data_IF_817482515342
#
_entry.id   IF_817482515342
#
_cell.length_a   1.000
_cell.length_b   1.000
_cell.length_c   1.000
_cell.angle_alpha   90.00
_cell.angle_beta   90.00
_cell.angle_gamma   90.00
#
_symmetry.space_group_name_H-M   'P 1'
#
loop_
_entity.id
_entity.type
_entity.pdbx_description
1 polymer ?
#
# COMPACT_ATOMS: atom_id res chain seq x y z
N UNK A 1 19.79 0.44 -13.35
CA UNK A 1 19.06 -0.63 -13.61
C UNK A 1 18.56 -0.70 -12.30
N UNK A 2 17.49 -1.06 -12.03
CA UNK A 2 16.60 -1.18 -10.73
C UNK A 2 16.73 -3.12 -10.11
N UNK A 3 17.79 -3.29 -9.55
CA UNK A 3 17.84 -4.96 -9.30
C UNK A 3 17.02 -5.64 -8.76
N UNK A 4 15.76 -5.18 -8.83
CA UNK A 4 14.22 -6.06 -8.15
C UNK A 4 12.96 -5.63 -8.96
N UNK A 5 13.00 -4.83 -10.23
CA UNK A 5 12.28 -4.10 -11.35
C UNK A 5 11.07 -3.53 -9.92
N UNK A 6 11.78 -2.70 -8.96
CA UNK A 6 10.72 -1.76 -8.00
C UNK A 6 10.64 -0.32 -8.91
N UNK A 7 9.49 -0.09 -8.45
CA UNK A 7 8.42 1.17 -8.94
C UNK A 7 8.05 1.82 -7.31
N UNK A 8 7.64 2.87 -7.85
CA UNK A 8 7.59 3.84 -6.45
C UNK A 8 6.18 4.92 -7.52
N UNK A 9 5.07 4.74 -7.09
CA UNK A 9 4.40 6.10 -7.01
C UNK A 9 4.29 7.22 -6.59
N UNK A 10 4.35 7.83 -6.56
CA UNK A 10 3.95 9.49 -5.85
C UNK A 10 2.79 9.68 -5.34
N UNK A 11 2.07 9.24 -4.35
CA UNK A 11 0.94 10.01 -4.06
C UNK A 11 0.39 11.21 -3.52
N UNK A 12 -0.40 12.32 -3.84
CA UNK A 12 -0.50 13.46 -3.37
C UNK A 12 -1.77 13.32 -2.10
N UNK A 13 -1.21 14.45 -1.41
CA UNK A 13 -2.71 14.23 -0.40
C UNK A 13 -3.79 15.46 -0.73
N UNK A 14 -3.12 16.35 -1.52
CA UNK A 14 -4.17 17.52 -2.49
C UNK A 14 -4.89 16.86 -3.92
N UNK A 15 -5.81 17.67 -3.87
CA UNK A 15 -7.12 17.00 -4.48
C UNK A 15 -6.35 17.24 -6.26
N UNK A 16 -5.35 18.10 -6.50
CA UNK A 16 -4.75 18.31 -8.25
C UNK A 16 -4.04 16.96 -8.15
N UNK A 17 -2.74 15.95 -7.44
CA UNK A 17 -2.26 15.14 -7.41
C UNK A 17 -2.64 13.74 -7.41
N UNK A 18 -4.10 13.82 -7.12
CA UNK A 18 -4.59 12.51 -6.23
C UNK A 18 -4.99 12.03 -7.81
N UNK A 19 -5.17 12.61 -8.93
CA UNK A 19 -5.93 12.42 -10.15
C UNK A 19 -4.80 11.49 -10.88
N UNK A 20 -3.61 12.17 -10.37
CA UNK A 20 -2.50 11.84 -11.40
C UNK A 20 -1.99 10.34 -11.32
N UNK A 21 -2.14 10.24 -9.87
CA UNK A 21 -1.32 8.72 -8.88
C UNK A 21 -2.47 7.68 -8.99
N UNK A 22 -3.64 8.15 -9.22
CA UNK A 22 -4.90 6.97 -9.43
C UNK A 22 -4.52 6.48 -11.05
N UNK A 23 -4.23 7.89 -11.62
CA UNK A 23 -4.37 7.17 -13.43
C UNK A 23 -2.21 6.29 -13.30
N UNK A 24 -1.55 6.42 -12.96
CA UNK A 24 -0.31 6.08 -12.77
C UNK A 24 -0.76 4.20 -12.04
N UNK A 25 -1.72 4.17 -10.72
CA UNK A 25 -1.44 3.44 -10.75
C UNK A 25 -2.13 2.00 -11.43
N UNK A 26 -3.79 2.41 -12.25
CA UNK A 26 -4.25 1.95 -12.96
C UNK A 26 -3.18 1.66 -14.39
N UNK A 27 -2.56 2.35 -14.89
CA UNK A 27 -1.61 2.09 -15.79
C UNK A 27 -0.45 1.26 -15.74
N UNK A 28 0.14 0.63 -14.24
CA UNK A 28 1.04 0.03 -13.87
C UNK A 28 0.26 -1.58 -13.44
N UNK A 29 -1.07 -1.84 -13.00
CA UNK A 29 -1.73 -2.64 -12.95
C UNK A 29 -2.49 -3.38 -14.47
N UNK A 30 -2.00 -2.87 -15.23
CA UNK A 30 -3.00 -2.84 -16.88
C UNK A 30 -1.35 -3.38 -17.12
N UNK A 31 0.01 -2.75 -16.70
CA UNK A 31 1.50 -3.15 -17.58
C UNK A 31 1.33 -5.06 -16.59
N UNK A 32 0.73 -5.00 -15.71
CA UNK A 32 0.74 -6.17 -14.49
C UNK A 32 1.89 -6.30 -13.83
N UNK A 33 2.22 -5.09 -13.05
CA UNK A 33 2.84 -4.75 -11.77
C UNK A 33 1.54 -4.68 -10.86
N UNK A 34 2.00 -5.59 -9.78
CA UNK A 34 1.51 -5.58 -8.34
C UNK A 34 1.25 -4.27 -7.93
N UNK A 35 0.55 -3.56 -7.46
CA UNK A 35 0.76 -2.41 -6.67
C UNK A 35 0.50 -2.20 -5.45
N UNK A 36 1.20 -2.05 -4.10
CA UNK A 36 1.03 -2.18 -2.78
C UNK A 36 0.50 -0.54 -1.91
N UNK A 37 -0.27 -0.56 -1.19
CA UNK A 37 -1.06 0.90 -1.15
C UNK A 37 -1.23 0.70 0.46
N UNK A 38 -0.64 1.75 1.21
CA UNK A 38 -0.97 1.78 3.19
C UNK A 38 -2.48 2.03 2.78
N UNK A 39 -3.40 1.07 3.41
CA UNK A 39 -5.09 1.20 3.82
C UNK A 39 -5.15 2.93 4.36
N UNK A 40 -4.60 3.10 5.42
CA UNK A 40 -5.01 4.61 6.14
C UNK A 40 -4.11 5.67 5.58
N UNK A 41 -3.17 5.72 4.51
CA UNK A 41 -2.57 6.69 4.17
C UNK A 41 -1.99 7.97 4.90
N UNK A 42 -1.49 8.95 4.25
CA UNK A 42 -0.53 10.18 5.21
C UNK A 42 -1.19 10.81 6.50
N UNK A 43 -2.82 11.04 6.14
CA UNK A 43 -3.53 11.62 6.91
C UNK A 43 -5.02 10.67 7.96
N UNK A 44 -4.55 9.74 7.59
CA UNK A 44 -6.14 8.79 7.86
C UNK A 44 -5.94 8.68 9.24
N UNK A 45 -7.15 8.18 10.23
CA UNK A 45 -7.01 7.69 11.41
C UNK A 45 -6.29 6.29 11.02
N UNK A 46 -5.67 5.73 12.53
CA UNK A 46 -4.69 4.75 11.84
C UNK A 46 -5.87 3.27 12.08
N UNK A 47 -5.56 2.29 11.08
CA UNK A 47 -6.18 1.22 11.11
C UNK A 47 -7.98 1.49 10.54
N UNK A 48 -8.24 2.47 9.42
CA UNK A 48 -9.44 2.75 8.87
C UNK A 48 -9.09 2.69 7.62
N UNK A 49 -9.33 1.52 6.88
CA UNK A 49 -9.49 1.56 5.57
C UNK A 49 -9.92 2.83 4.92
N UNK A 50 -9.58 3.43 3.88
CA UNK A 50 -10.22 4.53 2.73
C UNK A 50 -10.97 3.97 2.07
N UNK A 51 -12.26 4.45 1.52
CA UNK A 51 -13.26 4.17 0.44
C UNK A 51 -12.44 4.15 -0.92
N UNK A 52 -11.24 4.94 -1.20
CA UNK A 52 -10.91 5.09 -2.38
C UNK A 52 -9.79 3.30 -2.83
N UNK A 53 -9.75 2.57 -2.14
CA UNK A 53 -9.32 1.61 -2.10
C UNK A 53 -9.61 0.92 -3.09
N UNK A 54 -11.23 0.56 -2.33
CA UNK A 54 -12.65 -0.08 -2.11
C UNK A 54 -12.97 0.43 -3.76
N UNK A 55 -13.16 1.52 -4.19
CA UNK A 55 -13.22 2.37 -5.55
C UNK A 55 -12.35 1.77 -6.64
N UNK A 56 -11.06 2.16 -6.06
CA UNK A 56 -9.92 1.57 -7.13
C UNK A 56 -9.79 0.18 -7.42
N UNK A 57 -10.50 -0.80 -6.66
CA UNK A 57 -10.52 -2.52 -7.01
C UNK A 57 -11.53 -2.75 -7.87
N UNK A 58 -12.60 -1.65 -7.61
CA UNK A 58 -14.22 -1.82 -8.74
C UNK A 58 -13.44 -1.46 -9.83
N UNK A 59 -13.00 -0.35 -10.08
CA UNK A 59 -12.22 0.47 -11.53
C UNK A 59 -11.61 -0.21 -12.02
N UNK A 60 -10.46 -1.21 -11.37
CA UNK A 60 -9.75 -2.15 -11.78
C UNK A 60 -10.27 -3.64 -12.32
N UNK A 61 -11.08 -3.56 -11.79
CA UNK A 61 -11.69 -5.04 -11.51
C UNK A 61 -10.41 -6.35 -11.38
N UNK A 62 -9.78 -5.98 -9.78
CA UNK A 62 -8.30 -6.27 -9.67
C UNK A 62 -8.67 -6.58 -8.04
N UNK A 63 -8.48 -8.02 -7.89
CA UNK A 63 -8.50 -8.43 -6.17
C UNK A 63 -8.05 -7.52 -5.24
N UNK A 64 -8.09 -7.22 -4.46
CA UNK A 64 -7.37 -6.64 -2.85
C UNK A 64 -7.05 -8.03 -2.58
N UNK A 65 -5.50 -7.37 -1.97
CA UNK A 65 -4.76 -8.66 -0.91
C UNK A 65 -4.25 -8.01 0.41
N UNK A 66 -4.81 -8.22 0.75
CA UNK A 66 -4.45 -7.89 2.47
C UNK A 66 -3.68 -8.39 3.01
N UNK A 67 -2.10 -7.43 3.32
CA UNK A 67 -1.39 -7.87 3.54
C UNK A 67 -1.17 -7.72 5.09
N UNK A 68 -0.59 -8.34 6.24
CA UNK A 68 -0.15 -7.79 7.42
C UNK A 68 0.81 -8.60 7.69
N UNK A 69 1.89 -8.24 8.52
CA UNK A 69 3.60 -8.81 8.98
C UNK A 69 2.89 -8.26 10.56
N UNK A 70 4.11 -10.11 10.98
CA UNK A 70 4.41 -10.01 12.67
C UNK A 70 5.91 -10.03 12.89
N UNK A 71 6.20 -9.35 13.14
CA UNK A 71 7.82 -9.07 13.68
C UNK A 71 8.57 -9.23 15.25
N UNK A 72 9.11 -10.38 15.68
CA UNK A 72 9.60 -10.17 17.31
C UNK A 72 9.99 -8.80 17.96
N UNK A 73 11.40 -8.01 16.94
CA UNK A 73 11.52 -7.30 17.14
C UNK A 73 10.76 -5.93 16.27
N UNK A 74 10.33 -4.73 16.95
CA UNK A 74 9.84 -3.77 15.87
C UNK A 74 10.82 -2.11 16.75
N UNK A 75 11.39 -1.28 16.03
CA UNK A 75 11.84 -0.30 16.02
C UNK A 75 10.36 0.62 15.66
N UNK A 76 10.06 1.70 16.43
CA UNK A 76 9.05 2.09 16.31
C UNK A 76 9.86 3.43 15.70
N UNK A 77 9.13 3.83 14.10
CA UNK A 77 10.32 5.26 13.73
C UNK A 77 9.05 6.08 14.50
N UNK A 78 9.44 6.84 15.62
CA UNK A 78 9.08 8.06 16.09
C UNK A 78 7.81 8.60 16.50
N UNK A 79 7.89 9.32 17.02
CA UNK A 79 6.33 10.45 17.64
C UNK A 79 5.74 10.56 16.83
N UNK A 80 4.48 9.99 16.83
CA UNK A 80 3.48 10.56 15.44
C UNK A 80 2.66 9.46 14.55
N UNK A 81 4.27 8.58 13.90
CA UNK A 81 3.62 7.50 12.66
C UNK A 81 4.11 6.18 13.27
N UNK A 82 2.98 5.41 13.89
CA UNK A 82 2.83 3.93 14.22
C UNK A 82 3.41 2.99 13.49
N UNK A 83 3.96 3.91 12.44
CA UNK A 83 4.86 2.80 11.45
C UNK A 83 5.72 1.81 12.20
N UNK A 84 5.57 0.50 12.37
CA UNK A 84 7.12 -0.41 12.82
C UNK A 84 7.37 -0.55 11.81
N UNK A 85 8.84 -0.10 11.80
CA UNK A 85 9.61 -1.17 10.71
C UNK A 85 10.41 -2.06 11.51
N UNK A 86 10.41 -3.24 10.54
CA UNK A 86 10.74 -4.67 11.22
C UNK A 86 12.21 -4.21 10.83
N UNK A 87 12.64 -4.67 11.74
CA UNK A 87 14.40 -4.83 11.84
C UNK A 87 15.06 -5.42 10.79
N UNK A 88 16.06 -5.06 9.59
CA UNK A 88 16.69 -5.79 8.70
C UNK A 88 17.08 -7.25 8.05
N UNK A 89 16.47 -8.17 9.76
CA UNK A 89 17.30 -9.66 9.67
C UNK A 89 15.93 -10.64 10.26
N UNK A 90 14.93 -9.85 9.90
CA UNK A 90 13.78 -10.57 11.27
C UNK A 90 12.81 -11.48 10.15
N UNK A 91 12.23 -12.51 10.72
CA UNK A 91 10.69 -13.18 10.25
C UNK A 91 9.93 -12.82 10.01
N UNK A 92 9.31 -12.58 8.77
CA UNK A 92 7.94 -11.80 8.26
C UNK A 92 7.25 -13.09 8.26
N UNK A 93 6.02 -12.95 8.81
CA UNK A 93 4.73 -13.75 8.77
C UNK A 93 3.43 -12.66 7.42
N UNK A 94 3.66 -13.18 6.49
CA UNK A 94 2.43 -12.47 5.56
C UNK A 94 1.56 -13.57 5.62
N UNK A 95 -0.01 -12.83 5.74
CA UNK A 95 -1.04 -13.69 5.74
C UNK A 95 -2.08 -12.84 5.03
N UNK A 96 -2.51 -13.00 4.15
CA UNK A 96 -3.88 -12.55 3.28
C UNK A 96 -4.56 -13.30 2.29
N UNK A 97 -5.66 -13.28 2.42
CA UNK A 97 -6.34 -14.23 1.53
C UNK A 97 -7.00 -13.23 0.43
N UNK A 98 -7.24 -13.60 -0.49
CA UNK A 98 -7.76 -12.74 -1.58
C UNK A 98 -9.16 -12.16 -1.79
N UNK A 99 -9.39 -10.72 -1.60
CA UNK A 99 -10.56 -10.55 -1.75
C UNK A 99 -11.22 -9.76 -3.17
N UNK A 100 -12.30 -10.34 -3.36
CA UNK A 100 -12.47 -10.03 -4.67
C UNK A 100 -13.92 -9.21 -4.08
N UNK A 101 -14.17 -7.85 -5.35
CA UNK A 101 -15.26 -7.10 -4.33
C UNK A 101 -16.08 -6.46 -6.48
#
# INVERSE_FOLDING_TARGET
>A
MTYFNLGSIRGSYRKEGSISSLREIMSDLKKGFDVAITPDGPKGPRYKVKEGIVELARLTNKPIMPLTYSASKKKLLNHGIALSCPCLFLRLFLCGETLSI
#
